data_IF_676523787966
#
_entry.id   IF_676523787966
#
_cell.length_a   1.000
_cell.length_b   1.000
_cell.length_c   1.000
_cell.angle_alpha   90.00
_cell.angle_beta   90.00
_cell.angle_gamma   90.00
#
_symmetry.space_group_name_H-M   'P 1'
#
loop_
_entity.id
_entity.type
_entity.pdbx_description
1 polymer ?
#
# COMPACT_ATOMS: atom_id res chain seq x y z
N UNK A 1 -48.46 17.62 28.66
CA UNK A 1 -47.78 16.97 29.62
C UNK A 1 -46.74 16.30 28.19
N UNK A 2 -45.71 15.99 28.36
CA UNK A 2 -44.57 15.52 27.47
C UNK A 2 -44.55 14.18 28.18
N UNK A 3 -45.06 13.04 27.16
CA UNK A 3 -44.71 11.29 27.79
C UNK A 3 -43.44 11.06 27.94
N UNK A 4 -43.00 10.40 29.19
CA UNK A 4 -42.03 9.63 29.78
C UNK A 4 -41.35 8.26 28.33
N UNK A 5 -40.26 8.24 28.15
CA UNK A 5 -39.65 7.64 27.11
C UNK A 5 -39.46 6.04 28.03
N UNK A 6 -40.23 4.92 27.47
CA UNK A 6 -40.19 3.79 27.99
C UNK A 6 -38.55 2.89 27.98
N UNK A 7 -37.82 2.99 29.17
CA UNK A 7 -36.64 2.16 29.23
C UNK A 7 -36.45 0.56 28.50
N UNK A 8 -35.64 0.28 28.12
CA UNK A 8 -35.34 -0.75 27.05
C UNK A 8 -34.87 -1.77 28.05
N UNK A 9 -35.36 -2.89 28.21
CA UNK A 9 -35.23 -4.00 29.06
C UNK A 9 -33.40 -4.36 28.44
N UNK A 10 -32.38 -4.53 30.19
CA UNK A 10 -31.61 -4.92 29.45
C UNK A 10 -31.48 -6.44 28.79
N UNK A 11 -30.21 -6.93 27.85
CA UNK A 11 -30.35 -8.16 27.54
C UNK A 11 -29.63 -9.38 28.38
N UNK A 12 -29.65 -10.01 29.46
CA UNK A 12 -29.15 -10.68 30.47
C UNK A 12 -27.89 -11.85 29.41
N UNK A 13 -29.06 -12.06 28.47
CA UNK A 13 -27.96 -13.25 27.72
C UNK A 13 -27.39 -12.97 26.49
N UNK A 14 -25.93 -12.53 26.81
CA UNK A 14 -24.71 -12.70 25.82
C UNK A 14 -24.05 -13.81 25.88
N UNK A 15 -24.21 -14.70 24.85
CA UNK A 15 -23.43 -16.14 24.69
C UNK A 15 -22.24 -15.57 24.92
N UNK A 16 -21.12 -16.41 25.46
CA UNK A 16 -19.84 -15.86 25.49
C UNK A 16 -19.26 -15.62 23.89
N UNK A 17 -18.62 -14.78 23.56
CA UNK A 17 -17.95 -14.60 22.26
C UNK A 17 -16.84 -16.02 22.19
N UNK A 18 -17.18 -16.97 21.44
CA UNK A 18 -16.18 -17.75 20.59
C UNK A 18 -15.29 -17.27 19.80
N UNK A 19 -13.96 -17.05 20.36
CA UNK A 19 -12.96 -16.52 19.23
C UNK A 19 -12.19 -17.40 18.25
N UNK A 20 -12.71 -17.34 16.69
CA UNK A 20 -12.22 -18.23 15.88
C UNK A 20 -10.53 -18.07 15.89
N UNK A 21 -9.65 -19.39 15.71
CA UNK A 21 -8.39 -19.22 15.66
C UNK A 21 -8.03 -18.15 14.86
N UNK A 22 -6.96 -17.52 14.99
CA UNK A 22 -6.08 -16.86 13.73
C UNK A 22 -5.66 -17.59 13.21
N UNK A 23 -6.36 -17.15 11.54
CA UNK A 23 -5.46 -18.00 10.38
C UNK A 23 -4.08 -17.44 10.47
N UNK A 24 -3.79 -18.89 9.99
CA UNK A 24 -1.75 -19.08 9.39
C UNK A 24 -1.40 -17.68 9.25
N UNK A 25 0.02 -17.59 9.94
CA UNK A 25 0.35 -15.42 10.04
C UNK A 25 1.06 -15.91 8.50
N UNK A 26 0.16 -14.80 7.69
CA UNK A 26 0.75 -14.20 6.57
C UNK A 26 1.74 -14.08 6.24
N UNK A 27 3.21 -14.52 5.93
CA UNK A 27 4.21 -13.83 5.59
C UNK A 27 3.81 -12.32 5.75
N UNK A 28 5.24 -11.70 6.33
CA UNK A 28 4.81 -10.44 6.53
C UNK A 28 5.49 -9.68 5.09
N UNK A 29 5.58 -10.19 4.01
CA UNK A 29 5.99 -9.45 2.81
C UNK A 29 5.55 -8.26 2.43
N UNK A 30 6.02 -7.49 2.36
CA UNK A 30 5.55 -5.91 1.77
C UNK A 30 4.24 -5.92 0.97
N UNK A 31 3.35 -5.39 1.34
CA UNK A 31 2.19 -5.36 0.35
C UNK A 31 2.84 -4.43 -0.98
N UNK A 32 2.70 -4.80 -1.84
CA UNK A 32 2.74 -4.56 -3.61
C UNK A 32 2.26 -4.39 -4.66
N UNK A 33 1.49 -3.42 -4.68
CA UNK A 33 0.44 -3.22 -6.06
C UNK A 33 1.16 -3.61 -7.38
N UNK A 34 2.19 -4.45 -7.65
CA UNK A 34 2.92 -5.46 -8.76
C UNK A 34 1.65 -5.91 -9.33
N UNK A 35 1.74 -5.98 -10.50
CA UNK A 35 0.40 -6.69 -11.17
C UNK A 35 0.89 -7.79 -11.06
N UNK A 36 0.18 -8.84 -10.71
CA UNK A 36 0.37 -10.45 -11.53
C UNK A 36 -0.10 -10.18 -12.96
N UNK A 37 -0.09 -11.16 -13.93
CA UNK A 37 -0.69 -11.44 -14.49
C UNK A 37 -1.83 -11.48 -15.86
N UNK A 38 -2.69 -11.77 -14.05
CA UNK A 38 -4.28 -11.77 -14.05
C UNK A 38 -4.85 -10.70 -13.42
N UNK A 39 -4.01 -9.83 -13.26
CA UNK A 39 -4.64 -8.74 -12.66
C UNK A 39 -4.97 -7.45 -13.26
N UNK A 40 -6.14 -7.25 -14.06
CA UNK A 40 -6.56 -6.17 -14.37
C UNK A 40 -6.73 -4.92 -14.10
N UNK A 41 -6.93 -4.85 -12.25
CA UNK A 41 -7.70 -3.51 -11.63
C UNK A 41 -6.47 -2.37 -11.72
N UNK A 42 -6.78 -1.35 -11.68
CA UNK A 42 -6.12 -0.47 -11.36
C UNK A 42 -5.55 -0.32 -9.38
N UNK A 43 -4.59 -0.84 -9.41
CA UNK A 43 -4.52 -1.13 -7.69
C UNK A 43 -3.55 0.67 -7.41
N UNK A 44 -3.98 0.99 -6.58
CA UNK A 44 -2.93 2.34 -6.28
C UNK A 44 -1.44 1.54 -5.24
N UNK A 45 -0.48 2.35 -6.25
CA UNK A 45 0.91 2.54 -5.42
C UNK A 45 0.97 2.22 -4.19
N UNK A 46 1.23 1.75 -3.59
CA UNK A 46 2.05 1.68 -2.03
C UNK A 46 3.37 2.26 -2.06
N UNK A 47 3.33 2.59 -0.56
CA UNK A 47 4.65 3.56 -0.29
C UNK A 47 6.05 2.88 -0.62
N UNK A 48 5.87 1.76 -0.74
CA UNK A 48 7.04 0.65 -1.35
C UNK A 48 7.27 0.97 -3.07
N UNK A 49 6.42 1.06 -3.30
CA UNK A 49 6.47 1.13 -4.42
C UNK A 49 6.70 2.67 -5.23
N UNK A 50 6.27 3.57 -4.22
CA UNK A 50 6.43 4.69 -4.68
C UNK A 50 8.11 4.86 -4.01
N UNK A 51 8.64 4.45 -3.00
CA UNK A 51 9.77 5.07 -2.84
C UNK A 51 11.26 4.05 -3.68
N UNK A 52 10.62 3.24 -4.03
CA UNK A 52 11.19 2.53 -5.31
C UNK A 52 11.52 3.17 -7.07
N UNK A 53 9.92 4.12 -7.08
CA UNK A 53 10.28 4.74 -8.37
C UNK A 53 11.30 5.81 -8.16
N UNK A 54 11.19 6.45 -6.85
CA UNK A 54 12.18 7.82 -6.49
C UNK A 54 13.61 7.54 -6.64
N UNK A 55 13.90 5.77 -6.01
CA UNK A 55 15.25 6.40 -6.06
C UNK A 55 15.58 5.55 -7.44
N UNK A 56 14.84 5.34 -8.25
CA UNK A 56 15.46 5.02 -9.70
C UNK A 56 15.25 6.29 -10.21
N UNK A 57 14.37 7.12 -10.45
CA UNK A 57 15.02 8.37 -10.72
C UNK A 57 16.30 9.42 -10.37
N UNK A 58 15.90 8.93 -8.89
CA UNK A 58 17.61 9.91 -8.22
C UNK A 58 18.74 8.75 -9.18
N UNK A 59 18.77 7.71 -9.55
CA UNK A 59 19.74 6.63 -10.37
C UNK A 59 20.01 7.18 -11.64
N UNK A 60 19.21 7.82 -12.35
CA UNK A 60 18.81 7.96 -13.39
C UNK A 60 17.98 9.26 -13.77
N UNK A 61 19.21 10.55 -13.44
CA UNK A 61 18.36 11.80 -13.74
C UNK A 61 17.77 12.73 -14.47
N UNK A 62 18.77 11.62 -16.36
CA UNK A 62 18.55 11.84 -17.89
C UNK A 62 17.47 11.26 -18.32
N UNK A 63 16.71 10.46 -17.49
CA UNK A 63 15.51 9.74 -17.96
C UNK A 63 14.31 10.81 -18.09
N UNK A 64 13.86 10.71 -19.04
CA UNK A 64 12.30 11.25 -19.17
C UNK A 64 11.52 10.78 -18.59
N UNK A 65 10.20 11.75 -17.70
CA UNK A 65 9.61 11.10 -17.17
C UNK A 65 8.21 10.08 -17.69
N UNK A 66 8.33 9.68 -18.70
CA UNK A 66 7.89 8.80 -19.84
C UNK A 66 8.36 7.72 -19.60
N UNK A 67 9.85 7.54 -19.79
CA UNK A 67 10.79 6.56 -19.94
C UNK A 67 10.72 6.10 -18.43
N UNK A 68 10.72 6.34 -17.85
CA UNK A 68 10.45 6.04 -16.41
C UNK A 68 9.17 4.95 -16.37
N UNK A 69 7.91 5.54 -16.47
CA UNK A 69 6.39 4.86 -16.53
C UNK A 69 6.85 3.88 -17.50
N UNK A 70 7.21 4.00 -18.38
CA UNK A 70 7.39 2.37 -19.31
C UNK A 70 8.49 1.82 -18.82
N UNK A 71 9.36 2.00 -18.37
CA UNK A 71 10.38 1.36 -17.74
C UNK A 71 9.46 0.28 -16.91
N UNK A 72 9.07 0.86 -15.70
CA UNK A 72 8.19 0.11 -14.84
C UNK A 72 6.80 -0.70 -15.34
N UNK A 73 6.41 -0.09 -16.38
CA UNK A 73 5.31 -0.53 -17.33
C UNK A 73 5.44 -1.81 -17.73
N UNK A 74 6.82 -2.36 -18.14
CA UNK A 74 7.70 -3.52 -19.07
C UNK A 74 8.34 -4.19 -17.57
N UNK A 75 8.54 -3.99 -16.90
CA UNK A 75 8.92 -4.46 -15.74
C UNK A 75 8.65 -6.39 -15.55
N UNK A 76 9.68 -6.83 -15.19
CA UNK A 76 9.46 -8.21 -14.83
C UNK A 76 9.00 -8.82 -13.46
N UNK A 77 8.24 -9.57 -13.08
CA UNK A 77 7.40 -10.02 -11.66
C UNK A 77 8.48 -10.03 -10.25
N UNK A 78 10.00 -11.02 -11.07
CA UNK A 78 10.83 -11.13 -10.49
C UNK A 78 11.63 -9.89 -10.22
N UNK A 79 11.76 -8.98 -10.19
CA UNK A 79 12.35 -7.40 -9.70
C UNK A 79 10.90 -6.35 -9.12
N UNK A 80 9.91 -7.01 -8.47
CA UNK A 80 8.70 -6.33 -7.89
C UNK A 80 7.54 -6.09 -8.99
N UNK A 81 7.64 -6.80 -10.57
CA UNK A 81 6.47 -6.46 -10.83
C UNK A 81 6.14 -5.63 -12.01
N UNK A 82 5.09 -5.50 -12.48
CA UNK A 82 4.37 -4.55 -13.46
C UNK A 82 3.47 -3.59 -12.45
N UNK A 83 4.30 -2.08 -12.27
CA UNK A 83 3.20 -1.26 -11.93
C UNK A 83 3.35 -0.09 -12.90
N UNK A 84 1.95 0.13 -13.11
CA UNK A 84 1.03 0.69 -14.09
C UNK A 84 0.63 2.14 -13.73
N UNK A 85 0.86 3.13 -13.40
CA UNK A 85 0.77 4.48 -12.75
C UNK A 85 0.68 5.63 -14.31
N UNK A 86 0.11 6.84 -13.92
CA UNK A 86 0.03 7.77 -14.84
C UNK A 86 1.48 8.91 -14.48
N UNK A 87 1.75 9.47 -15.91
CA UNK A 87 2.86 10.94 -15.39
C UNK A 87 2.38 11.58 -14.72
N UNK A 88 1.39 11.85 -14.31
CA UNK A 88 0.71 13.11 -13.40
C UNK A 88 0.81 12.15 -11.81
N UNK A 89 0.67 10.85 -11.84
CA UNK A 89 1.15 9.90 -10.49
C UNK A 89 2.31 10.44 -10.31
N UNK A 90 3.30 10.26 -11.28
CA UNK A 90 4.67 9.99 -10.71
C UNK A 90 5.06 11.65 -10.90
N UNK A 91 4.48 12.69 -11.34
CA UNK A 91 5.21 14.30 -11.07
C UNK A 91 4.53 14.61 -9.48
N UNK A 92 3.02 14.32 -8.86
CA UNK A 92 2.59 14.57 -7.67
C UNK A 92 3.76 13.43 -6.75
N UNK A 93 3.86 12.44 -6.84
CA UNK A 93 4.60 11.88 -6.21
C UNK A 93 6.09 12.47 -5.88
N UNK A 94 6.93 13.13 -6.93
CA UNK A 94 8.08 13.93 -7.28
C UNK A 94 7.86 15.00 -5.83
N UNK A 95 7.11 15.73 -6.31
CA UNK A 95 6.40 16.99 -5.28
C UNK A 95 6.33 16.63 -3.67
N UNK A 96 5.39 15.29 -3.59
CA UNK A 96 5.49 14.92 -2.50
C UNK A 96 6.91 14.25 -1.60
N UNK A 97 8.16 13.90 -2.63
CA UNK A 97 9.27 13.32 -2.20
C UNK A 97 9.82 13.54 -0.85
N UNK A 98 9.79 14.51 -0.35
CA UNK A 98 10.10 14.65 1.27
C UNK A 98 9.16 14.16 2.23
N UNK A 99 7.95 14.23 2.02
CA UNK A 99 6.59 13.73 2.93
C UNK A 99 6.71 12.20 2.64
N UNK A 100 6.98 11.56 1.57
CA UNK A 100 7.44 10.12 1.48
C UNK A 100 8.34 10.18 2.30
N UNK A 101 9.50 10.38 2.19
CA UNK A 101 10.73 10.43 2.94
C UNK A 101 10.56 10.07 4.18
N UNK A 102 9.71 10.96 4.96
CA UNK A 102 9.54 11.26 6.55
C UNK A 102 8.31 10.19 6.35
N UNK A 103 7.44 9.44 6.05
CA UNK A 103 6.98 8.45 6.03
C UNK A 103 7.46 6.91 6.55
N UNK A 104 8.65 6.81 5.92
CA UNK A 104 9.58 5.71 5.74
C UNK A 104 10.35 6.07 6.53
N UNK A 105 10.90 7.05 7.16
CA UNK A 105 12.03 7.05 8.76
C UNK A 105 10.99 6.57 9.83
N UNK A 106 9.63 7.68 9.74
CA UNK A 106 8.70 7.48 10.74
C UNK A 106 7.96 5.67 10.67
N UNK A 107 8.16 4.63 10.14
CA UNK A 107 8.16 3.46 10.01
C UNK A 107 8.83 2.61 9.39
N UNK A 108 9.83 2.27 9.99
CA UNK A 108 11.04 1.51 9.64
C UNK A 108 10.80 0.41 9.30
N UNK A 109 10.09 -0.34 10.18
CA UNK A 109 8.93 -1.56 9.80
C UNK A 109 8.69 -1.87 8.59
N UNK A 110 8.28 -0.76 8.02
CA UNK A 110 7.62 -0.86 6.27
C UNK A 110 8.73 -0.65 5.54
N UNK A 111 9.68 -0.57 5.31
CA UNK A 111 11.32 -1.23 4.60
C UNK A 111 12.01 -2.71 5.47
N UNK A 112 11.57 -2.91 6.19
CA UNK A 112 12.52 -4.27 7.27
C UNK A 112 11.64 -5.40 7.12
N UNK A 113 10.41 -5.28 6.32
CA UNK A 113 10.42 -7.30 5.74
C UNK A 113 10.83 -7.64 4.52
N UNK A 114 11.80 -7.05 4.07
CA UNK A 114 12.52 -7.20 3.16
C UNK A 114 14.00 -8.07 3.26
N UNK A 115 14.83 -7.96 4.72
CA UNK A 115 15.43 -9.44 5.05
C UNK A 115 15.49 -10.30 5.67
N UNK A 116 14.40 -11.33 4.87
CA UNK A 116 14.71 -13.01 4.95
C UNK A 116 14.10 -13.36 4.22
#
# INVERSE_FOLDING_TARGET
MPAEPQKRAIRDNLKPYTKRPRGPSVQNHPKTTAKKSSDQQKQHLTLYDKLQIIDYCDKHPDLSQESVVEYFANRSDALGGKLVFSQSTMSRMMKDRTKLGARAAANPTALSSKKA
#
